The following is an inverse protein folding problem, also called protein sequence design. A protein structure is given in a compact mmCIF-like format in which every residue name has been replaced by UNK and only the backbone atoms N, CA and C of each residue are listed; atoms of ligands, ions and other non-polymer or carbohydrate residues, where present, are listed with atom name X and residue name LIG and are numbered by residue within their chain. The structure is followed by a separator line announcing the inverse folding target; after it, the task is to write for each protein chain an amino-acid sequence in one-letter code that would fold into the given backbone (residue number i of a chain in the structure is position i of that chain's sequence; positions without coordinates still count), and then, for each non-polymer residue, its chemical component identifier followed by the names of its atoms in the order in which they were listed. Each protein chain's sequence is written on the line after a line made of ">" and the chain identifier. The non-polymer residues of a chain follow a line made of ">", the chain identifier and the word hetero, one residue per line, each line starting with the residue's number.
data_IF_538990038966
#
_entry.id   IF_538990038966
#
_cell.length_a   1.000
_cell.length_b   1.000
_cell.length_c   1.000
_cell.angle_alpha   90.00
_cell.angle_beta   90.00
_cell.angle_gamma   90.00
#
_symmetry.space_group_name_H-M   'P 1'
#
loop_
_entity.id
_entity.type
_entity.pdbx_description
1 polymer ?
#
# COMPACT_ATOMS: atom_id res chain seq x y z
N UNK A 1 -89.90 -9.88 55.35
CA UNK A 1 -90.00 -9.26 54.02
C UNK A 1 -88.72 -10.05 52.66
N UNK A 2 -89.58 -10.57 52.11
CA UNK A 2 -89.86 -11.02 51.08
C UNK A 2 -88.84 -11.74 50.05
N UNK A 3 -88.65 -12.90 50.05
CA UNK A 3 -89.19 -13.86 48.63
C UNK A 3 -88.07 -13.84 47.40
N UNK A 4 -87.46 -14.97 47.53
CA UNK A 4 -87.68 -16.22 46.67
C UNK A 4 -87.44 -16.32 44.65
N UNK A 5 -86.56 -17.29 44.78
CA UNK A 5 -86.39 -18.04 43.88
C UNK A 5 -85.26 -17.58 42.18
N UNK A 6 -85.34 -18.44 41.75
CA UNK A 6 -84.19 -20.36 41.33
C UNK A 6 -83.83 -20.46 40.01
N UNK A 7 -83.10 -21.08 40.19
CA UNK A 7 -82.82 -22.17 39.53
C UNK A 7 -82.45 -22.12 38.12
N UNK A 8 -82.08 -22.68 37.20
CA UNK A 8 -80.70 -23.48 36.99
C UNK A 8 -80.86 -24.33 35.03
N UNK A 9 -80.07 -24.38 34.41
CA UNK A 9 -79.75 -25.31 33.72
C UNK A 9 -79.84 -24.81 32.07
N UNK A 10 -79.51 -25.44 31.17
CA UNK A 10 -79.00 -26.50 30.78
C UNK A 10 -78.07 -25.91 29.05
N UNK A 11 -77.27 -25.77 28.12
CA UNK A 11 -76.19 -26.89 27.53
C UNK A 11 -77.20 -27.28 26.36
N UNK A 12 -76.43 -27.29 25.24
CA UNK A 12 -75.90 -28.30 24.32
C UNK A 12 -75.52 -27.79 22.63
N UNK A 13 -74.60 -27.58 22.24
CA UNK A 13 -74.06 -27.93 20.70
C UNK A 13 -74.01 -29.36 20.77
N UNK A 14 -74.28 -29.71 19.20
CA UNK A 14 -73.03 -30.68 18.88
C UNK A 14 -73.43 -30.49 17.23
N UNK A 15 -72.71 -29.97 16.00
CA UNK A 15 -72.29 -31.20 15.21
C UNK A 15 -73.43 -31.40 14.20
N UNK A 16 -73.51 -31.58 12.64
CA UNK A 16 -72.06 -31.67 11.57
C UNK A 16 -72.63 -31.05 10.62
N UNK A 17 -71.64 -31.11 9.59
CA UNK A 17 -71.36 -30.76 8.08
C UNK A 17 -71.74 -31.61 7.30
N UNK A 18 -72.13 -30.88 5.40
CA UNK A 18 -71.68 -30.19 5.06
C UNK A 18 -72.93 -30.03 3.65
N UNK A 19 -72.77 -28.83 2.81
CA UNK A 19 -72.20 -28.94 1.54
C UNK A 19 -73.47 -28.68 0.68
N UNK A 20 -73.88 -27.35 -0.09
CA UNK A 20 -73.95 -27.27 -1.01
C UNK A 20 -73.97 -25.65 -1.96
N UNK A 21 -73.38 -25.84 -3.32
CA UNK A 21 -72.93 -24.54 -4.13
C UNK A 21 -73.77 -23.26 -3.93
N UNK A 22 -73.42 -22.58 -4.34
CA UNK A 22 -74.42 -21.37 -5.10
C UNK A 22 -73.23 -20.03 -5.85
N UNK A 23 -73.14 -20.52 -7.12
CA UNK A 23 -73.18 -19.99 -7.79
C UNK A 23 -74.07 -19.08 -8.06
N UNK A 24 -73.68 -17.76 -8.86
CA UNK A 24 -74.36 -16.01 -9.37
C UNK A 24 -75.29 -15.85 -8.34
N UNK A 25 -74.77 -14.68 -8.02
CA UNK A 25 -76.03 -13.42 -8.11
C UNK A 25 -75.19 -12.47 -7.78
N UNK A 26 -75.06 -11.78 -8.83
CA UNK A 26 -74.01 -10.26 -8.82
C UNK A 26 -75.91 -9.50 -8.67
N UNK A 27 -75.41 -8.13 -7.73
CA UNK A 27 -75.73 -7.16 -7.61
C UNK A 27 -74.90 -6.22 -7.22
N UNK A 28 -74.54 -5.68 -7.87
CA UNK A 28 -73.70 -4.29 -8.34
C UNK A 28 -74.58 -3.29 -7.51
N UNK A 29 -74.07 -3.35 -6.20
CA UNK A 29 -74.58 -1.81 -5.67
C UNK A 29 -73.30 -0.73 -5.77
N UNK A 30 -73.28 -0.01 -7.25
CA UNK A 30 -72.79 1.25 -7.30
C UNK A 30 -73.15 2.15 -6.48
N UNK A 31 -72.09 2.07 -5.70
CA UNK A 31 -71.30 3.51 -4.57
C UNK A 31 -69.90 3.87 -5.08
N UNK A 32 -70.47 5.03 -5.95
CA UNK A 32 -69.44 5.64 -6.60
C UNK A 32 -67.98 6.28 -5.46
N UNK A 33 -67.66 5.48 -4.76
CA UNK A 33 -66.25 6.09 -3.98
C UNK A 33 -65.22 6.58 -5.29
N UNK A 34 -65.60 7.85 -4.97
CA UNK A 34 -64.29 7.97 -6.22
C UNK A 34 -63.01 7.56 -6.01
N UNK A 35 -62.46 7.05 -7.36
CA UNK A 35 -61.32 5.94 -7.43
C UNK A 35 -60.09 7.24 -7.18
N UNK A 36 -59.86 7.51 -6.04
CA UNK A 36 -58.45 8.15 -5.60
C UNK A 36 -57.22 7.46 -6.47
N UNK A 37 -57.33 8.69 -7.54
CA UNK A 37 -56.18 7.65 -8.44
C UNK A 37 -55.17 8.07 -8.15
N UNK A 38 -54.68 6.69 -7.05
CA UNK A 38 -52.71 6.38 -6.60
C UNK A 38 -52.11 7.23 -7.96
N UNK A 39 -51.67 8.15 -7.15
CA UNK A 39 -50.71 9.19 -8.01
C UNK A 39 -49.85 8.23 -8.76
N UNK A 40 -49.80 8.65 -9.69
CA UNK A 40 -48.75 7.93 -11.10
C UNK A 40 -46.99 7.49 -10.47
N UNK A 41 -47.12 8.24 -9.45
CA UNK A 41 -45.60 8.67 -8.73
C UNK A 41 -45.52 7.38 -7.57
N UNK A 42 -46.56 6.79 -7.32
CA UNK A 42 -46.38 5.44 -6.62
C UNK A 42 -46.21 4.22 -7.48
N UNK A 43 -46.23 4.29 -8.52
CA UNK A 43 -46.47 3.18 -9.39
C UNK A 43 -44.78 2.92 -10.36
N UNK A 44 -44.00 3.57 -9.75
CA UNK A 44 -42.79 3.65 -10.39
C UNK A 44 -41.95 2.34 -10.10
N UNK A 45 -41.40 1.45 -10.78
CA UNK A 45 -40.01 0.74 -10.81
C UNK A 45 -39.76 0.52 -9.53
N UNK A 46 -39.03 1.59 -9.27
CA UNK A 46 -38.28 1.97 -7.54
C UNK A 46 -39.15 1.65 -6.61
N UNK A 47 -40.20 2.45 -6.44
CA UNK A 47 -40.86 1.96 -5.31
C UNK A 47 -41.59 1.06 -5.20
N UNK A 48 -42.21 -0.26 -6.17
CA UNK A 48 -42.69 -1.75 -6.61
C UNK A 48 -41.18 -2.95 -6.43
N UNK A 49 -39.73 -1.94 -6.07
CA UNK A 49 -39.07 -3.14 -6.10
C UNK A 49 -39.11 -3.93 -7.52
N UNK A 50 -39.38 -3.56 -8.60
CA UNK A 50 -39.34 -3.73 -9.88
C UNK A 50 -38.10 -3.52 -10.85
N UNK A 51 -37.38 -3.01 -10.25
CA UNK A 51 -35.89 -2.67 -10.89
C UNK A 51 -35.71 -3.86 -11.56
N UNK A 52 -35.11 -3.31 -12.92
CA UNK A 52 -34.14 -4.45 -13.60
C UNK A 52 -33.28 -4.85 -12.81
N UNK A 53 -33.46 -6.29 -12.06
CA UNK A 53 -32.29 -6.74 -10.94
C UNK A 53 -31.55 -8.24 -11.86
N UNK A 54 -30.14 -8.40 -11.70
CA UNK A 54 -29.53 -9.30 -12.51
C UNK A 54 -29.47 -10.40 -10.94
N UNK A 55 -29.74 -11.18 -11.05
CA UNK A 55 -29.64 -12.33 -10.10
C UNK A 55 -28.55 -13.69 -10.89
N UNK A 56 -27.57 -13.58 -10.61
CA UNK A 56 -26.09 -14.90 -10.78
C UNK A 56 -27.13 -15.65 -10.04
N UNK A 57 -27.71 -17.06 -10.52
CA UNK A 57 -27.70 -18.11 -10.03
C UNK A 57 -26.61 -19.01 -10.15
N UNK A 58 -25.59 -18.96 -8.94
CA UNK A 58 -24.43 -19.91 -8.99
C UNK A 58 -24.57 -21.35 -9.67
N UNK A 59 -24.91 -21.72 -11.14
CA UNK A 59 -25.08 -22.79 -11.58
C UNK A 59 -23.69 -23.41 -11.66
N UNK A 60 -23.28 -24.69 -11.33
CA UNK A 60 -22.12 -25.66 -11.44
C UNK A 60 -21.13 -25.47 -13.17
N UNK A 61 -22.20 -25.94 -13.97
CA UNK A 61 -21.10 -25.39 -14.97
C UNK A 61 -20.88 -23.98 -15.10
N UNK A 62 -21.13 -22.93 -14.54
CA UNK A 62 -21.25 -21.27 -14.84
C UNK A 62 -19.62 -21.11 -13.51
N UNK A 63 -19.58 -22.04 -12.56
CA UNK A 63 -18.65 -22.01 -11.43
C UNK A 63 -17.70 -22.37 -12.02
N UNK A 64 -17.39 -23.60 -12.31
CA UNK A 64 -16.85 -24.70 -12.84
C UNK A 64 -15.83 -23.69 -13.99
N UNK A 65 -16.75 -22.85 -15.04
CA UNK A 65 -16.38 -22.28 -16.01
C UNK A 65 -15.05 -21.27 -15.62
N UNK A 66 -15.55 -20.33 -15.05
CA UNK A 66 -15.03 -19.46 -14.36
C UNK A 66 -13.93 -19.83 -13.84
N UNK A 67 -13.86 -20.38 -12.90
CA UNK A 67 -12.71 -20.84 -11.80
C UNK A 67 -11.86 -21.06 -12.73
N UNK A 68 -12.01 -22.41 -13.36
CA UNK A 68 -10.86 -22.91 -14.85
C UNK A 68 -10.46 -21.46 -15.47
N UNK A 69 -11.11 -21.01 -16.09
CA UNK A 69 -10.64 -19.74 -17.25
C UNK A 69 -9.91 -18.87 -16.05
N UNK A 70 -10.55 -18.71 -14.70
CA UNK A 70 -10.40 -17.60 -14.38
C UNK A 70 -8.43 -18.09 -13.61
N UNK A 71 -8.62 -19.45 -13.28
CA UNK A 71 -7.43 -20.04 -12.85
C UNK A 71 -6.14 -20.24 -13.97
N UNK A 72 -6.74 -20.50 -15.54
CA UNK A 72 -5.99 -20.28 -16.63
C UNK A 72 -5.07 -19.30 -17.06
N UNK A 73 -5.73 -17.97 -16.86
CA UNK A 73 -5.29 -16.52 -17.02
C UNK A 73 -4.58 -16.15 -15.81
N UNK A 74 -4.35 -16.87 -14.41
CA UNK A 74 -3.69 -16.48 -13.38
C UNK A 74 -2.13 -17.13 -13.45
N UNK A 75 -2.43 -18.05 -13.95
CA UNK A 75 -1.28 -18.97 -14.28
C UNK A 75 -0.27 -18.57 -15.65
N UNK A 76 -0.76 -17.83 -16.28
CA UNK A 76 -0.25 -17.44 -17.88
C UNK A 76 0.41 -16.16 -17.40
N UNK A 77 -0.44 -15.52 -16.33
CA UNK A 77 0.29 -13.69 -16.13
C UNK A 77 1.32 -13.94 -14.89
N UNK A 78 0.62 -15.26 -14.37
CA UNK A 78 1.71 -15.40 -13.16
C UNK A 78 3.54 -15.98 -13.92
N UNK A 79 2.89 -17.05 -14.88
CA UNK A 79 4.21 -17.04 -15.59
C UNK A 79 4.88 -15.89 -16.45
N UNK A 80 4.41 -14.93 -16.87
CA UNK A 80 5.15 -13.81 -17.65
C UNK A 80 5.78 -12.95 -16.26
N UNK A 81 4.95 -12.59 -15.49
CA UNK A 81 5.65 -11.78 -14.11
C UNK A 81 6.85 -12.74 -13.76
N UNK A 82 6.91 -13.44 -13.83
CA UNK A 82 8.09 -14.30 -13.02
C UNK A 82 8.94 -14.22 -14.15
N UNK A 83 9.05 -15.05 -14.98
CA UNK A 83 9.88 -14.52 -16.43
C UNK A 83 10.62 -13.29 -16.24
N UNK A 84 9.98 -12.05 -16.52
CA UNK A 84 10.47 -10.79 -16.72
C UNK A 84 10.96 -10.39 -15.12
N UNK A 85 10.39 -10.84 -14.08
CA UNK A 85 10.96 -10.75 -12.46
C UNK A 85 12.77 -11.81 -12.41
N UNK A 86 12.55 -12.95 -13.31
CA UNK A 86 14.12 -13.18 -13.04
C UNK A 86 14.82 -13.14 -14.11
N UNK A 87 14.43 -11.73 -15.13
CA UNK A 87 15.77 -11.38 -15.78
C UNK A 87 16.23 -10.44 -15.24
N UNK A 88 15.94 -9.77 -14.09
CA UNK A 88 16.26 -8.46 -13.51
C UNK A 88 17.62 -9.11 -12.82
N UNK A 89 18.26 -8.47 -13.44
CA UNK A 89 20.47 -8.73 -12.29
C UNK A 89 20.57 -7.70 -11.50
N UNK A 90 20.57 -8.36 -9.88
CA UNK A 90 20.98 -7.86 -8.95
C UNK A 90 22.19 -8.03 -8.13
N UNK A 91 23.21 -7.11 -8.11
CA UNK A 91 24.02 -7.32 -7.19
C UNK A 91 24.31 -6.35 -5.45
N UNK A 92 24.50 -6.34 -4.87
CA UNK A 92 24.41 -6.32 -3.18
C UNK A 92 25.68 -6.56 -2.67
N UNK A 93 26.15 -5.37 -1.41
CA UNK A 93 27.51 -6.05 -0.98
C UNK A 93 26.96 -4.92 0.34
N UNK A 94 26.95 -5.67 1.34
CA UNK A 94 27.46 -5.14 2.57
C UNK A 94 28.92 -4.26 2.80
N UNK A 95 28.71 -3.06 3.03
CA UNK A 95 29.91 -2.38 3.46
C UNK A 95 30.49 -2.01 4.88
N UNK A 96 29.28 -1.67 5.81
CA UNK A 96 29.42 -1.67 7.20
C UNK A 96 30.54 -2.79 7.95
N UNK A 97 30.32 -3.77 7.59
CA UNK A 97 31.16 -4.95 7.80
C UNK A 97 32.69 -4.99 7.86
N UNK A 98 33.12 -3.84 6.67
CA UNK A 98 34.65 -3.77 6.02
C UNK A 98 35.28 -2.44 7.47
N UNK A 99 36.45 -2.77 7.83
CA UNK A 99 36.82 -2.01 9.36
C UNK A 99 36.93 -0.73 8.23
N UNK A 100 37.52 -0.64 7.22
CA UNK A 100 37.88 0.68 6.49
C UNK A 100 36.41 1.54 6.18
N UNK A 101 35.84 0.94 6.18
CA UNK A 101 33.87 1.54 6.10
C UNK A 101 33.43 1.92 7.50
N UNK A 102 33.62 1.12 8.23
CA UNK A 102 32.93 1.19 9.86
C UNK A 102 33.61 2.25 10.61
N UNK A 103 32.31 2.83 11.00
CA UNK A 103 32.18 4.86 11.47
C UNK A 103 32.42 4.10 13.30
N UNK A 104 31.41 2.54 13.58
CA UNK A 104 30.99 2.64 14.39
C UNK A 104 30.15 3.07 15.27
N UNK A 105 29.99 2.88 16.91
CA UNK A 105 28.73 3.64 17.37
C UNK A 105 28.83 5.19 18.06
N UNK A 106 30.41 5.14 18.24
CA UNK A 106 31.18 6.72 18.76
C UNK A 106 30.10 7.62 17.87
N UNK A 107 29.69 8.33 18.59
CA UNK A 107 28.75 9.60 18.52
C UNK A 107 29.44 10.64 17.14
N UNK A 108 28.90 10.35 16.07
CA UNK A 108 29.40 11.38 14.72
C UNK A 108 29.69 12.24 15.50
N UNK A 109 31.08 12.96 15.33
CA UNK A 109 31.76 13.59 15.17
C UNK A 109 31.47 14.23 13.83
N UNK A 110 31.36 16.16 14.40
CA UNK A 110 31.12 16.81 13.05
C UNK A 110 31.53 16.33 11.72
N UNK A 111 32.43 16.30 11.45
CA UNK A 111 33.78 16.11 10.53
C UNK A 111 34.23 14.55 10.37
N UNK A 112 33.86 13.64 11.25
CA UNK A 112 34.25 12.24 11.31
C UNK A 112 33.82 11.64 9.70
N UNK A 113 35.06 10.97 9.27
CA UNK A 113 34.52 10.61 7.93
C UNK A 113 35.90 9.37 7.48
N UNK A 114 35.11 8.25 7.23
CA UNK A 114 36.40 7.20 6.47
C UNK A 114 36.28 6.52 5.01
N UNK A 115 37.12 7.07 4.64
CA UNK A 115 37.20 6.33 3.09
C UNK A 115 37.60 5.11 2.86
N UNK A 116 36.47 4.28 1.93
CA UNK A 116 37.04 3.12 1.81
C UNK A 116 36.79 2.09 0.58
N UNK A 117 36.98 1.45 0.19
CA UNK A 117 36.94 0.78 -1.38
C UNK A 117 35.97 -0.47 -1.23
N UNK A 118 34.68 -0.34 -2.39
CA UNK A 118 34.33 -1.43 -1.56
C UNK A 118 33.64 -2.06 -3.38
N UNK A 119 34.08 -3.32 -3.55
CA UNK A 119 34.21 -3.83 -4.74
C UNK A 119 33.06 -5.16 -5.09
N UNK A 120 32.35 -4.94 -6.23
CA UNK A 120 31.15 -5.91 -6.83
C UNK A 120 31.57 -6.30 -8.19
N UNK A 121 32.24 -8.17 -7.88
CA UNK A 121 31.94 -9.12 -8.84
C UNK A 121 30.67 -9.19 -9.98
N UNK A 122 30.67 -8.20 -10.88
CA UNK A 122 29.38 -8.51 -11.79
C UNK A 122 29.72 -9.42 -12.55
N UNK A 123 29.35 -10.82 -12.80
CA UNK A 123 29.50 -11.80 -13.31
C UNK A 123 28.36 -12.30 -14.83
N UNK A 124 27.43 -10.53 -14.71
CA UNK A 124 26.49 -11.05 -16.34
C UNK A 124 26.54 -9.48 -16.51
N UNK A 125 26.61 -9.07 -18.23
CA UNK A 125 25.95 -7.98 -19.07
C UNK A 125 25.17 -7.43 -18.23
N UNK A 126 25.17 -6.12 -17.64
CA UNK A 126 23.74 -5.43 -17.45
C UNK A 126 23.48 -4.03 -18.46
N UNK A 127 22.57 -4.25 -19.23
CA UNK A 127 22.16 -3.51 -20.16
C UNK A 127 21.73 -1.80 -19.53
N UNK A 128 21.64 -1.11 -19.86
CA UNK A 128 21.27 0.40 -19.42
C UNK A 128 19.96 0.49 -19.89
N UNK A 129 19.30 1.02 -18.30
CA UNK A 129 20.33 2.11 -17.43
C UNK A 129 20.09 1.04 -16.47
N UNK A 130 21.18 1.02 -15.36
CA UNK A 130 21.94 0.47 -14.72
C UNK A 130 21.32 1.36 -13.21
N UNK A 131 20.82 0.82 -12.30
CA UNK A 131 20.18 2.11 -11.01
C UNK A 131 21.32 1.22 -10.11
N UNK A 132 21.99 2.14 -9.68
CA UNK A 132 22.94 2.32 -8.00
C UNK A 132 21.93 3.01 -6.87
N UNK A 133 21.66 1.92 -5.85
CA UNK A 133 21.06 1.98 -4.21
C UNK A 133 21.82 2.17 -3.19
N UNK A 134 21.84 2.73 -2.17
CA UNK A 134 21.80 2.39 -1.11
C UNK A 134 20.58 1.33 -0.64
N UNK A 135 20.69 0.41 0.16
CA UNK A 135 19.96 -0.03 1.40
C UNK A 135 20.54 0.08 2.66
N UNK A 136 19.43 0.16 3.56
CA UNK A 136 19.76 0.26 4.81
C UNK A 136 18.88 -0.63 4.98
N UNK A 137 19.14 -1.86 6.32
CA UNK A 137 18.42 -2.50 7.20
C UNK A 137 18.09 -1.91 8.20
N UNK A 138 16.81 -2.61 9.10
CA UNK A 138 16.59 -2.19 10.50
C UNK A 138 16.64 -0.59 10.73
N UNK A 139 15.86 0.11 9.68
CA UNK A 139 16.05 1.60 9.78
C UNK A 139 14.58 1.75 9.57
N UNK A 140 13.79 2.85 10.98
CA UNK A 140 12.24 2.79 10.78
C UNK A 140 12.09 3.85 10.46
N UNK A 141 11.66 4.19 8.99
CA UNK A 141 11.50 5.53 8.58
C UNK A 141 9.60 5.24 8.74
N UNK A 142 9.11 4.24 8.81
CA UNK A 142 7.66 4.15 8.90
C UNK A 142 7.00 4.44 10.22
N UNK A 143 7.79 4.68 11.36
CA UNK A 143 7.69 5.08 12.44
C UNK A 143 6.59 6.64 13.01
N UNK A 144 5.69 6.31 13.13
CA UNK A 144 4.57 7.58 13.11
C UNK A 144 4.98 8.94 13.61
N UNK A 145 6.08 8.86 14.25
CA UNK A 145 5.97 10.09 14.98
C UNK A 145 7.55 10.56 13.70
N UNK A 146 8.31 9.74 13.37
CA UNK A 146 9.23 9.75 12.74
C UNK A 146 8.61 10.69 11.09
N UNK A 147 7.64 9.86 10.68
CA UNK A 147 7.13 10.06 8.94
C UNK A 147 6.39 11.86 9.46
N UNK A 148 5.82 11.76 10.73
CA UNK A 148 5.28 12.91 11.13
C UNK A 148 5.98 14.46 11.37
N UNK A 149 7.53 14.38 11.78
CA UNK A 149 8.84 15.09 12.28
C UNK A 149 9.13 15.77 11.06
N UNK A 150 8.43 16.70 10.03
CA UNK A 150 8.79 17.70 8.97
C UNK A 150 7.89 19.05 9.36
N UNK A 151 8.25 19.68 8.17
CA UNK A 151 7.54 20.67 7.88
C UNK A 151 7.26 21.15 6.62
N UNK A 152 6.23 20.86 5.80
CA UNK A 152 6.25 20.21 4.24
C UNK A 152 5.98 22.03 3.46
N UNK A 153 5.89 23.08 4.63
CA UNK A 153 5.49 24.14 4.17
C UNK A 153 7.13 24.42 4.19
N UNK A 154 8.25 24.45 4.87
CA UNK A 154 9.00 25.11 5.03
C UNK A 154 9.96 23.97 3.52
N UNK A 155 9.83 22.68 3.07
CA UNK A 155 10.24 21.98 1.79
C UNK A 155 9.51 23.01 0.74
N UNK A 156 8.45 23.64 0.81
CA UNK A 156 7.91 24.11 0.07
C UNK A 156 8.59 25.69 -0.47
N UNK A 157 9.46 26.16 0.01
CA UNK A 157 10.03 27.63 0.28
C UNK A 157 9.07 28.36 1.01
N UNK A 158 8.27 27.91 1.68
CA UNK A 158 7.15 28.94 2.34
C UNK A 158 7.74 29.36 3.69
N UNK A 159 7.48 30.82 4.24
CA UNK A 159 7.79 31.21 5.47
C UNK A 159 7.16 30.88 6.90
N UNK A 160 7.62 30.10 7.80
CA UNK A 160 6.89 29.54 9.02
C UNK A 160 7.48 30.13 9.82
N UNK A 161 6.49 30.09 11.09
CA UNK A 161 6.35 30.64 12.70
C UNK A 161 7.28 29.76 13.20
N UNK A 162 7.89 29.75 14.23
CA UNK A 162 8.58 28.60 15.16
C UNK A 162 7.75 28.28 15.94
N UNK A 163 6.39 28.86 15.98
CA UNK A 163 5.59 27.95 17.47
C UNK A 163 4.63 26.74 16.37
N UNK A 164 4.48 26.96 14.90
CA UNK A 164 4.19 25.91 14.32
C UNK A 164 5.18 24.79 13.57
N UNK A 165 6.39 24.85 13.97
CA UNK A 165 7.59 24.17 13.66
C UNK A 165 7.89 23.36 14.27
N UNK A 166 7.82 23.97 16.16
CA UNK A 166 7.54 23.43 17.31
C UNK A 166 6.67 22.42 17.83
N UNK A 167 5.51 22.12 16.97
CA UNK A 167 4.65 20.98 17.10
C UNK A 167 4.85 20.40 15.60
N UNK A 168 4.96 20.93 14.42
CA UNK A 168 5.44 19.90 12.85
C UNK A 168 6.93 19.38 13.49
N UNK A 169 7.98 19.44 13.62
CA UNK A 169 9.55 18.88 13.37
C UNK A 169 9.66 18.21 15.03
N UNK A 170 8.65 18.58 15.84
CA UNK A 170 9.23 17.58 17.07
C UNK A 170 9.02 16.13 17.15
N UNK A 171 9.83 15.14 17.47
CA UNK A 171 11.11 15.66 18.42
C UNK A 171 12.30 16.04 18.07
N UNK A 172 12.14 16.40 16.76
CA UNK A 172 13.78 16.51 15.86
C UNK A 172 13.58 18.09 15.97
N UNK A 173 14.74 18.50 15.35
CA UNK A 173 15.45 20.16 15.39
C UNK A 173 14.86 20.75 15.04
N UNK A 174 14.24 21.96 15.68
CA UNK A 174 13.22 22.68 14.64
C UNK A 174 13.90 24.28 14.81
N UNK A 175 14.76 24.46 15.72
CA UNK A 175 15.42 25.97 16.29
C UNK A 175 16.53 25.37 16.84
N UNK A 176 17.49 26.24 17.14
CA UNK A 176 19.00 26.40 17.35
C UNK A 176 19.47 27.68 17.89
N UNK A 177 20.55 27.90 19.32
CA UNK A 177 20.94 28.41 19.84
C UNK A 177 22.50 28.79 18.50
N UNK A 178 22.16 30.30 18.29
CA UNK A 178 23.03 31.04 17.28
C UNK A 178 24.62 30.58 17.91
N UNK A 179 25.06 31.25 19.42
CA UNK A 179 26.20 31.18 20.08
C UNK A 179 26.85 29.93 19.76
N UNK A 180 25.79 28.79 20.40
CA UNK A 180 26.55 27.51 20.81
C UNK A 180 26.33 26.34 19.31
N UNK A 181 25.29 26.45 18.64
CA UNK A 181 24.59 25.93 17.48
C UNK A 181 24.19 24.75 17.82
N UNK A 182 23.90 24.43 18.84
CA UNK A 182 23.11 23.41 19.61
C UNK A 182 21.52 23.66 19.20
N UNK A 183 20.92 22.48 19.19
CA UNK A 183 19.50 22.54 19.11
C UNK A 183 18.88 22.99 20.43
N UNK A 184 17.48 23.56 20.84
CA UNK A 184 17.08 24.45 22.19
C UNK A 184 16.52 23.11 22.98
N UNK A 185 16.75 21.98 22.52
CA UNK A 185 16.59 20.87 23.72
C UNK A 185 18.10 20.44 23.87
N UNK A 186 19.11 20.84 23.52
CA UNK A 186 20.39 20.51 23.79
C UNK A 186 20.78 19.61 23.01
N UNK A 187 19.97 18.24 22.23
CA UNK A 187 20.72 17.11 22.06
C UNK A 187 21.11 17.08 20.92
N UNK A 188 20.81 17.69 20.00
CA UNK A 188 21.53 17.81 18.46
C UNK A 188 22.44 19.45 18.00
N UNK A 189 23.58 18.93 17.39
CA UNK A 189 24.50 19.86 17.10
C UNK A 189 23.93 20.55 15.78
N UNK A 190 23.75 21.77 15.09
CA UNK A 190 23.23 21.80 13.85
C UNK A 190 24.24 21.93 12.91
N UNK A 191 24.27 21.89 11.94
CA UNK A 191 25.04 21.90 10.81
C UNK A 191 25.04 23.18 10.40
N UNK A 192 25.81 23.82 9.35
CA UNK A 192 25.60 24.94 8.22
C UNK A 192 25.00 24.54 7.27
N UNK A 193 24.63 23.37 6.78
CA UNK A 193 23.37 23.45 5.69
C UNK A 193 21.64 23.08 6.00
N UNK A 194 22.00 23.37 7.23
CA UNK A 194 20.24 23.60 8.16
C UNK A 194 20.21 24.90 8.65
N UNK A 195 21.05 25.69 8.95
CA UNK A 195 21.15 27.31 9.78
C UNK A 195 20.46 28.10 8.53
N UNK A 196 19.31 28.75 9.47
CA UNK A 196 18.51 30.14 8.91
C UNK A 196 19.49 31.17 9.02
N UNK A 197 19.10 32.16 8.28
CA UNK A 197 19.82 33.44 8.20
C UNK A 197 18.82 34.35 9.06
N UNK A 198 17.83 33.73 9.11
CA UNK A 198 16.67 35.17 10.41
C UNK A 198 16.78 34.74 11.72
N UNK A 199 17.28 35.82 12.01
CA UNK A 199 16.84 35.87 13.89
C UNK A 199 15.65 36.33 14.37
N UNK A 200 14.36 35.27 15.32
CA UNK A 200 13.54 35.66 14.86
C UNK A 200 13.38 36.43 16.75
N UNK A 201 13.45 37.52 16.62
CA UNK A 201 13.21 38.71 17.65
C UNK A 201 12.35 38.18 19.01
N UNK A 202 13.00 37.97 20.35
CA UNK A 202 12.14 38.38 21.33
C UNK A 202 14.17 37.99 22.39
N UNK A 203 14.22 39.42 23.03
CA UNK A 203 15.81 39.63 23.67
C UNK A 203 15.96 38.66 24.58
N UNK A 204 15.49 37.43 24.55
CA UNK A 204 15.58 36.83 25.47
C UNK A 204 16.36 34.96 25.11
N UNK A 205 16.38 34.58 24.25
CA UNK A 205 17.50 33.94 23.31
C UNK A 205 17.73 34.51 22.07
N UNK A 206 19.12 34.45 21.46
CA UNK A 206 19.72 34.02 20.26
C UNK A 206 19.28 32.78 19.39
N UNK A 207 17.91 32.80 19.39
CA UNK A 207 17.63 31.45 18.40
C UNK A 207 17.21 31.55 17.46
N UNK A 208 17.40 30.79 16.31
CA UNK A 208 17.32 30.66 14.98
C UNK A 208 16.57 29.36 14.19
N UNK A 209 15.87 29.70 13.03
CA UNK A 209 15.56 28.78 12.61
C UNK A 209 16.07 27.21 12.31
N UNK A 210 15.64 26.05 12.25
CA UNK A 210 16.20 24.96 11.51
C UNK A 210 15.77 25.17 10.70
N UNK A 211 16.33 24.54 9.10
CA UNK A 211 15.70 24.18 7.63
C UNK A 211 16.58 23.71 6.75
N UNK A 212 15.93 22.75 6.42
CA UNK A 212 14.59 21.70 6.84
C UNK A 212 15.04 21.07 8.42
N UNK A 213 13.41 21.42 9.14
CA UNK A 213 13.09 20.98 10.07
C UNK A 213 13.18 19.32 10.30
N UNK A 214 13.20 18.88 11.19
CA UNK A 214 12.41 17.95 12.10
C UNK A 214 13.76 16.31 11.66
N UNK A 215 13.04 15.20 12.15
CA UNK A 215 14.40 13.95 12.33
C UNK A 215 14.15 13.76 10.51
N UNK A 216 13.33 13.36 9.88
CA UNK A 216 12.89 13.10 8.58
C UNK A 216 14.64 13.68 7.79
N UNK A 217 14.24 14.75 7.77
CA UNK A 217 15.82 15.94 6.99
C UNK A 217 16.84 15.75 8.10
N UNK A 218 16.64 15.82 9.58
CA UNK A 218 18.19 15.58 10.24
C UNK A 218 18.76 13.99 10.13
N UNK A 219 18.10 12.74 9.88
CA UNK A 219 18.43 12.20 10.08
C UNK A 219 19.16 11.56 8.44
N UNK A 220 19.10 12.18 7.64
CA UNK A 220 19.60 12.57 6.07
C UNK A 220 21.05 11.04 5.89
N UNK A 221 21.04 10.21 4.95
CA UNK A 221 21.82 9.43 4.66
C UNK A 221 22.48 10.33 4.26
N UNK A 222 24.48 10.08 4.50
CA UNK A 222 25.14 11.17 4.28
C UNK A 222 26.32 10.45 3.41
N UNK A 223 26.59 9.31 3.41
CA UNK A 223 27.82 8.05 2.68
C UNK A 223 27.59 9.31 1.32
N UNK A 224 28.95 9.38 1.06
CA UNK A 224 29.21 9.65 -0.74
C UNK A 224 29.62 8.46 -1.25
N UNK A 225 29.14 8.01 -2.35
CA UNK A 225 29.40 6.72 -3.12
C UNK A 225 30.41 7.25 -4.21
N UNK A 226 31.24 6.95 -4.80
CA UNK A 226 32.14 7.44 -6.47
C UNK A 226 32.62 8.87 -6.11
N UNK A 227 34.32 8.92 -6.46
CA UNK A 227 34.69 10.13 -6.49
C UNK A 227 34.15 10.72 -7.74
N UNK A 228 33.82 11.83 -7.94
CA UNK A 228 32.73 12.78 -9.06
C UNK A 228 32.33 12.15 -9.62
N UNK A 229 31.69 11.40 -9.30
CA UNK A 229 29.98 10.61 -9.57
C UNK A 229 30.63 9.71 -10.88
N UNK A 230 31.99 8.97 -10.44
CA UNK A 230 32.03 8.02 -11.06
C UNK A 230 32.67 6.74 -10.36
N UNK A 231 32.91 5.36 -10.80
CA UNK A 231 32.87 3.70 -10.64
C UNK A 231 34.25 3.38 -11.27
N UNK A 232 35.09 2.88 -10.59
CA UNK A 232 36.28 2.01 -11.30
C UNK A 232 35.81 0.41 -11.89
N UNK A 233 35.95 0.19 -13.04
CA UNK A 233 35.73 -0.85 -14.05
C UNK A 233 37.51 -1.63 -13.60
N UNK A 234 37.43 -2.50 -13.80
CA UNK A 234 38.89 -3.46 -13.68
C UNK A 234 38.54 -4.17 -15.09
N UNK A 235 39.28 -3.98 -16.14
CA UNK A 235 39.14 -4.83 -16.94
C UNK A 235 39.77 -5.94 -16.93
N UNK A 236 40.12 -6.91 -17.59
CA UNK A 236 41.15 -8.20 -18.32
C UNK A 236 42.04 -7.89 -17.95
N UNK A 237 42.57 -6.93 -18.32
CA UNK A 237 44.06 -6.44 -18.79
C UNK A 237 44.64 -5.51 -17.67
N UNK A 238 43.94 -5.95 -16.58
CA UNK A 238 44.10 -4.68 -15.29
C UNK A 238 43.87 -3.38 -15.61
N UNK A 239 43.63 -2.69 -16.55
CA UNK A 239 43.56 -1.42 -16.46
C UNK A 239 41.90 -0.78 -16.09
N UNK A 240 42.02 0.44 -15.64
CA UNK A 240 41.36 0.87 -14.46
C UNK A 240 40.78 1.94 -15.94
N UNK A 241 39.22 1.45 -15.72
CA UNK A 241 38.16 2.73 -16.68
C UNK A 241 37.11 2.96 -15.74
N UNK A 242 37.13 4.47 -15.79
CA UNK A 242 36.10 4.78 -14.95
C UNK A 242 34.61 5.43 -15.77
N UNK A 243 33.50 4.31 -15.33
CA UNK A 243 32.06 5.27 -15.67
C UNK A 243 31.30 5.76 -14.68
N UNK A 244 30.95 6.61 -15.19
CA UNK A 244 30.00 7.83 -14.76
C UNK A 244 28.70 7.81 -14.58
N UNK A 245 28.03 7.92 -13.36
CA UNK A 245 26.65 7.47 -12.99
C UNK A 245 26.28 8.87 -12.85
N UNK A 246 24.78 9.16 -13.14
CA UNK A 246 24.60 10.66 -12.72
C UNK A 246 23.72 10.66 -11.37
N UNK A 247 23.53 11.52 -10.56
CA UNK A 247 22.60 11.62 -9.83
C UNK A 247 21.54 12.87 -9.53
N UNK A 248 21.21 12.89 -10.72
CA UNK A 248 20.60 13.82 -11.36
C UNK A 248 19.21 12.85 -12.23
N UNK A 249 17.78 13.81 -11.92
CA UNK A 249 16.96 12.50 -12.64
C UNK A 249 16.75 11.27 -11.74
N UNK A 250 16.69 11.46 -10.14
CA UNK A 250 16.85 10.33 -9.66
C UNK A 250 15.44 10.40 -8.97
N UNK A 251 14.79 11.68 -8.70
CA UNK A 251 13.73 12.49 -7.57
C UNK A 251 12.50 11.99 -8.37
N UNK A 252 11.38 12.25 -8.07
CA UNK A 252 9.74 12.32 -9.19
C UNK A 252 9.97 13.50 -9.38
N UNK A 253 9.50 14.22 -10.70
CA UNK A 253 9.10 15.28 -11.43
C UNK A 253 8.36 15.94 -10.36
N UNK A 254 7.11 15.28 -10.11
CA UNK A 254 6.47 16.09 -8.95
C UNK A 254 7.04 16.35 -7.75
N UNK A 255 7.76 15.71 -7.28
CA UNK A 255 8.83 16.56 -6.08
C UNK A 255 9.39 17.10 -6.79
N UNK A 256 10.21 17.84 -7.69
CA UNK A 256 11.24 18.55 -8.04
C UNK A 256 10.15 20.15 -8.51
N UNK A 257 9.33 19.22 -9.48
CA UNK A 257 8.12 20.65 -9.68
C UNK A 257 7.68 21.27 -8.25
N UNK A 258 7.15 20.60 -7.80
CA UNK A 258 6.20 21.20 -7.22
C UNK A 258 6.33 21.00 -5.22
N UNK A 259 7.30 20.07 -4.81
CA UNK A 259 7.26 19.74 -3.40
C UNK A 259 8.38 20.45 -2.92
N UNK A 260 9.27 20.36 -3.50
CA UNK A 260 10.36 21.16 -2.73
C UNK A 260 11.13 22.43 -3.42
N UNK A 261 11.24 23.19 -3.31
CA UNK A 261 11.55 24.85 -3.67
C UNK A 261 12.47 25.69 -2.78
N UNK A 262 13.23 26.43 -3.62
CA UNK A 262 13.84 27.18 -2.36
C UNK A 262 13.40 28.38 -2.07
N UNK A 263 13.22 28.80 -0.78
CA UNK A 263 12.57 30.00 -0.42
C UNK A 263 12.86 31.24 -0.43
N UNK A 264 12.10 32.14 0.07
CA UNK A 264 12.97 33.65 0.21
C UNK A 264 13.80 33.66 1.11
N UNK A 265 14.91 34.29 1.02
CA UNK A 265 16.04 34.80 1.99
C UNK A 265 16.05 35.87 2.47
N UNK A 266 15.55 36.79 3.73
CA UNK A 266 15.67 35.34 5.24
C UNK A 266 14.19 35.12 5.23
N UNK A 267 13.86 33.50 5.71
CA UNK A 267 14.73 32.96 6.51
C UNK A 267 15.77 32.33 5.86
N UNK A 268 15.48 31.79 5.01
CA UNK A 268 15.97 30.90 3.77
C UNK A 268 17.70 31.01 3.63
N UNK A 269 18.51 30.46 3.37
CA UNK A 269 19.93 30.34 2.71
C UNK A 269 20.31 29.50 1.68
N UNK A 270 21.04 29.89 0.94
CA UNK A 270 21.81 29.35 -0.58
C UNK A 270 21.89 27.65 0.21
N UNK A 271 22.91 27.48 1.39
CA UNK A 271 23.08 26.28 1.91
C UNK A 271 22.00 25.64 1.87
N UNK A 272 20.97 25.80 2.49
CA UNK A 272 19.57 25.21 2.50
C UNK A 272 18.73 25.11 1.29
N UNK A 273 18.88 25.74 0.37
CA UNK A 273 18.21 25.49 -0.59
C UNK A 273 19.42 24.76 -1.71
N UNK A 274 20.39 24.32 -1.70
CA UNK A 274 21.41 23.56 -2.08
C UNK A 274 20.61 22.38 -1.53
N UNK A 275 20.33 21.86 -0.07
CA UNK A 275 19.85 20.44 0.31
C UNK A 275 18.67 20.23 0.02
N UNK A 276 17.51 21.07 0.06
CA UNK A 276 16.22 21.03 -0.31
C UNK A 276 15.88 20.66 -1.95
N UNK A 277 16.92 21.64 -2.67
CA UNK A 277 16.90 21.14 -4.08
C UNK A 277 17.75 19.94 -4.66
N UNK A 278 18.36 19.41 -3.44
CA UNK A 278 19.22 18.41 -4.04
C UNK A 278 17.93 16.77 -4.44
N UNK A 279 18.39 16.19 -5.16
CA UNK A 279 17.45 15.18 -5.85
C UNK A 279 17.69 13.97 -5.03
N UNK A 280 18.72 13.84 -4.18
CA UNK A 280 19.20 13.11 -3.18
C UNK A 280 18.32 13.27 -1.90
N UNK A 281 18.61 14.28 -1.69
CA UNK A 281 17.79 14.85 -0.14
C UNK A 281 15.89 14.29 -0.48
N UNK A 282 15.72 14.94 -1.86
CA UNK A 282 13.81 14.85 -1.75
C UNK A 282 13.83 13.24 -1.99
N UNK A 283 14.84 12.62 -2.42
CA UNK A 283 14.92 10.42 -2.85
C UNK A 283 14.41 9.78 -1.07
N UNK A 284 15.31 10.96 0.11
CA UNK A 284 15.42 10.45 1.44
C UNK A 284 13.80 10.89 2.00
N UNK A 285 13.29 11.84 1.48
CA UNK A 285 12.46 12.77 2.42
C UNK A 285 10.89 12.19 1.90
N UNK A 286 11.15 11.49 1.06
CA UNK A 286 9.93 10.55 0.92
C UNK A 286 10.40 8.76 1.52
N UNK A 287 9.46 8.57 2.92
CA UNK A 287 9.50 8.04 3.68
C UNK A 287 9.13 6.82 3.26
N UNK A 288 10.26 5.63 3.49
CA UNK A 288 10.10 4.08 3.19
C UNK A 288 9.35 3.53 3.99
N UNK A 289 8.31 2.59 3.85
CA UNK A 289 7.19 2.21 4.66
C UNK A 289 7.15 1.05 5.60
N UNK A 290 8.54 0.29 5.33
CA UNK A 290 9.40 -1.04 5.53
C UNK A 290 10.63 -0.34 6.24
N UNK A 291 11.20 -1.63 7.25
CA UNK A 291 12.39 -0.84 7.82
C UNK A 291 13.38 -1.45 7.49
N UNK A 292 13.74 -2.36 6.10
CA UNK A 292 14.35 -2.70 5.38
C UNK A 292 14.19 -1.73 3.95
N UNK A 293 14.88 -0.77 3.64
CA UNK A 293 14.51 -0.25 2.41
C UNK A 293 15.68 -0.16 1.11
N UNK A 294 15.69 0.37 0.17
CA UNK A 294 16.51 0.82 -0.83
C UNK A 294 16.46 2.41 -1.22
N UNK A 295 17.00 3.15 -1.32
CA UNK A 295 17.26 4.44 -2.02
C UNK A 295 17.79 4.28 -3.06
N UNK A 296 17.33 5.04 -4.08
CA UNK A 296 18.09 5.61 -5.79
C UNK A 296 19.12 6.61 -5.31
N UNK A 297 20.08 6.10 -5.53
CA UNK A 297 21.45 7.06 -5.72
C UNK A 297 22.31 8.15 -6.64
N UNK A 298 22.18 6.93 -7.55
CA UNK A 298 22.98 7.10 -8.97
C UNK A 298 22.43 6.00 -10.41
N UNK A 299 21.89 6.81 -11.21
CA UNK A 299 21.79 5.95 -12.58
C UNK A 299 22.79 6.32 -14.02
N UNK A 300 23.29 4.86 -13.91
CA UNK A 300 24.28 4.67 -15.15
C UNK A 300 23.63 4.80 -16.48
N UNK A 301 23.03 5.77 -17.06
CA UNK A 301 22.22 5.69 -18.31
C UNK A 301 22.47 5.71 -19.58
N UNK A 302 23.96 5.45 -19.88
CA UNK A 302 25.48 5.28 -21.13
C UNK A 302 26.44 4.12 -20.59
N UNK A 303 26.02 3.43 -21.55
CA UNK A 303 26.88 1.99 -21.93
C UNK A 303 26.34 0.47 -20.64
N UNK A 304 26.40 0.03 -21.20
CA UNK A 304 26.36 -1.76 -20.62
C UNK A 304 27.32 -1.42 -19.60
N UNK A 305 27.40 -2.38 -18.76
CA UNK A 305 28.15 -3.10 -17.77
C UNK A 305 28.82 -4.19 -17.79
N UNK A 306 29.57 -4.83 -18.26
CA UNK A 306 30.42 -5.31 -18.67
C UNK A 306 30.58 -6.65 -17.77
N UNK A 307 31.02 -7.97 -17.74
CA UNK A 307 31.04 -8.58 -16.49
C UNK A 307 32.28 -8.59 -16.21
N UNK A 308 32.79 -8.34 -14.71
CA UNK A 308 33.73 -8.01 -14.48
C UNK A 308 34.08 -7.25 -12.88
N UNK A 309 35.21 -6.68 -12.39
CA UNK A 309 35.57 -6.09 -10.85
C UNK A 309 34.63 -4.27 -11.42
N UNK A 310 34.08 -4.23 -10.49
CA UNK A 310 33.56 -2.59 -10.10
C UNK A 310 34.16 -2.51 -8.53
N UNK A 311 34.53 -1.31 -8.59
CA UNK A 311 35.33 -0.71 -7.05
C UNK A 311 34.59 0.73 -6.98
N UNK A 312 33.92 0.79 -6.13
CA UNK A 312 33.44 2.37 -5.23
C UNK A 312 33.95 2.31 -4.47
N UNK A 313 34.84 3.30 -4.27
CA UNK A 313 35.19 4.36 -3.42
C UNK A 313 34.29 5.29 -2.34
N UNK A 314 33.74 4.86 -1.30
CA UNK A 314 32.86 5.25 -0.40
C UNK A 314 33.50 6.08 0.69
N UNK A 315 32.66 7.52 0.93
CA UNK A 315 33.04 8.03 2.35
C UNK A 315 32.24 8.00 2.93
N UNK A 316 32.16 6.93 3.99
CA UNK A 316 31.36 6.60 5.15
C UNK A 316 31.18 7.57 6.27
N UNK A 317 29.76 8.31 6.35
CA UNK A 317 29.94 8.91 7.39
C UNK A 317 28.49 8.94 8.17
N UNK A 318 27.71 8.29 7.94
CA UNK A 318 26.51 7.60 8.39
C UNK A 318 26.70 6.20 9.50
N UNK A 319 26.71 6.61 10.71
CA UNK A 319 26.70 5.68 11.93
C UNK A 319 25.33 4.76 12.03
N UNK A 320 25.49 3.25 11.39
CA UNK A 320 24.61 2.38 11.50
C UNK A 320 24.42 1.55 12.98
N UNK A 321 25.58 1.20 13.66
CA UNK A 321 25.85 0.72 14.79
C UNK A 321 25.03 1.28 16.22
N UNK A 322 24.88 2.15 16.26
CA UNK A 322 24.30 2.82 17.07
C UNK A 322 22.59 2.37 17.19
N UNK A 323 21.94 2.10 16.06
CA UNK A 323 20.52 1.51 16.26
C UNK A 323 20.56 -0.20 15.86
N UNK A 324 21.36 -0.95 15.51
CA UNK A 324 21.93 -2.02 15.20
C UNK A 324 21.76 -2.64 13.66
N UNK A 325 21.55 -1.68 12.90
CA UNK A 325 21.16 -0.73 11.44
C UNK A 325 23.00 -1.97 10.27
N UNK A 326 22.24 -1.96 8.95
CA UNK A 326 22.93 -2.81 7.96
C UNK A 326 23.41 -1.71 6.81
N UNK A 327 24.36 -1.77 6.10
CA UNK A 327 24.01 -0.53 5.45
C UNK A 327 25.04 -1.30 3.69
N UNK A 328 24.39 -1.49 2.76
CA UNK A 328 24.81 -2.08 1.41
C UNK A 328 24.35 -1.56 0.43
N UNK A 329 25.63 -1.27 -0.72
CA UNK A 329 25.29 -0.59 -1.94
C UNK A 329 25.09 -2.34 -2.89
N UNK A 330 23.87 -1.40 -3.58
CA UNK A 330 23.13 -1.88 -4.89
C UNK A 330 23.40 -1.89 -6.42
N UNK A 331 23.36 -2.76 -7.19
CA UNK A 331 23.11 -2.16 -8.08
C UNK A 331 22.03 -2.91 -8.99
N UNK A 332 21.50 -2.84 -10.02
CA UNK A 332 20.05 -3.43 -10.42
C UNK A 332 19.71 -3.12 -11.64
N UNK A 333 19.52 -3.58 -12.30
CA UNK A 333 18.64 -3.45 -13.67
C UNK A 333 17.16 -3.05 -13.50
N UNK A 334 16.42 -2.80 -14.08
CA UNK A 334 15.17 -3.01 -14.18
C UNK A 334 14.53 -3.70 -15.53
N UNK A 335 12.95 -3.69 -15.38
CA UNK A 335 12.21 -4.46 -16.25
C UNK A 335 10.93 -3.94 -16.44
N UNK A 336 10.30 -4.03 -17.33
CA UNK A 336 8.94 -3.33 -17.42
C UNK A 336 8.17 -3.14 -16.29
N UNK A 337 7.81 -4.49 -15.42
CA UNK A 337 7.44 -4.30 -14.26
C UNK A 337 8.26 -3.94 -12.74
N UNK A 338 9.63 -3.72 -13.31
CA UNK A 338 10.12 -2.30 -11.78
C UNK A 338 11.55 -3.70 -11.72
N UNK A 339 11.86 -3.74 -10.30
CA UNK A 339 12.69 -4.65 -9.67
C UNK A 339 12.49 -6.12 -9.78
N UNK A 340 13.41 -6.66 -9.32
CA UNK A 340 13.09 -8.33 -9.15
C UNK A 340 12.02 -8.53 -7.47
N UNK A 341 10.86 -9.20 -8.14
CA UNK A 341 10.06 -9.05 -7.67
C UNK A 341 9.48 -10.64 -8.19
N UNK A 342 9.64 -11.58 -7.41
CA UNK A 342 9.23 -13.06 -7.77
C UNK A 342 8.05 -13.47 -6.95
N UNK A 343 7.46 -12.71 -5.84
CA UNK A 343 6.43 -13.00 -5.12
C UNK A 343 5.13 -12.94 -5.41
N UNK A 344 5.21 -11.69 -6.57
CA UNK A 344 4.01 -11.37 -6.97
C UNK A 344 3.66 -12.60 -8.28
N UNK A 345 4.57 -13.25 -8.99
CA UNK A 345 4.51 -14.00 -9.90
C UNK A 345 3.88 -15.55 -9.37
N UNK A 346 4.57 -15.55 -8.00
CA UNK A 346 4.22 -17.16 -7.46
C UNK A 346 2.86 -16.59 -7.14
N UNK A 347 2.71 -15.81 -6.54
CA UNK A 347 1.36 -15.61 -5.70
C UNK A 347 0.25 -15.74 -7.00
N UNK A 348 0.44 -15.86 -7.99
CA UNK A 348 -0.04 -15.36 -8.74
C UNK A 348 -0.51 -17.32 -9.38
N UNK A 349 0.65 -17.87 -9.41
CA UNK A 349 0.53 -19.23 -9.92
C UNK A 349 -0.05 -19.97 -8.81
N UNK A 350 -0.18 -19.43 -7.59
CA UNK A 350 -0.56 -20.44 -6.24
C UNK A 350 -2.01 -19.98 -6.60
N UNK A 351 -2.32 -19.03 -6.71
CA UNK A 351 -3.92 -18.77 -6.84
C UNK A 351 -4.95 -19.59 -7.68
N UNK A 352 -4.06 -19.47 -9.11
CA UNK A 352 -4.33 -19.74 -9.81
C UNK A 352 -4.51 -21.53 -10.40
N UNK A 353 -3.61 -22.03 -9.43
CA UNK A 353 -3.46 -23.50 -9.19
C UNK A 353 -4.53 -24.21 -8.43
N UNK A 354 -5.08 -23.33 -7.72
CA UNK A 354 -6.18 -23.57 -6.30
C UNK A 354 -7.17 -23.54 -7.07
N UNK A 355 -7.46 -22.48 -7.49
CA UNK A 355 -8.32 -22.14 -8.66
C UNK A 355 -8.95 -23.31 -9.66
N UNK A 356 -7.94 -23.94 -10.08
CA UNK A 356 -7.89 -24.88 -11.13
C UNK A 356 -8.33 -26.62 -10.23
N UNK A 357 -7.42 -26.43 -9.06
CA UNK A 357 -8.09 -27.94 -8.53
C UNK A 357 -9.27 -27.94 -7.61
N UNK A 358 -9.69 -26.56 -7.42
CA UNK A 358 -11.51 -26.74 -7.19
C UNK A 358 -12.22 -26.33 -8.16
N UNK A 359 -12.02 -26.25 -9.73
CA UNK A 359 -12.93 -26.69 -10.65
C UNK A 359 -12.73 -28.11 -11.13
N UNK A 360 -11.41 -28.70 -10.52
CA UNK A 360 -11.63 -30.23 -10.90
C UNK A 360 -12.63 -30.97 -10.22
N UNK A 361 -12.33 -30.22 -8.80
CA UNK A 361 -12.90 -30.96 -7.53
C UNK A 361 -14.52 -30.67 -7.65
N UNK A 362 -14.78 -29.28 -8.17
CA UNK A 362 -16.46 -29.37 -8.42
C UNK A 362 -16.90 -30.20 -9.60
N UNK A 363 -15.96 -30.13 -10.56
CA UNK A 363 -16.24 -31.22 -12.17
C UNK A 363 -16.71 -32.27 -11.35
N UNK A 364 -15.42 -33.19 -10.78
CA UNK A 364 -15.57 -34.42 -10.32
C UNK A 364 -17.09 -34.58 -9.23
N UNK A 365 -17.67 -33.68 -8.62
CA UNK A 365 -18.44 -33.37 -7.59
C UNK A 365 -19.43 -33.77 -8.85
N UNK A 366 -19.41 -32.70 -9.78
CA UNK A 366 -20.69 -32.47 -10.63
C UNK A 366 -20.72 -34.04 -11.39
N UNK A 367 -19.88 -34.54 -11.49
CA UNK A 367 -20.22 -36.08 -12.63
C UNK A 367 -20.49 -36.99 -11.49
N UNK A 368 -20.17 -36.85 -10.14
CA UNK A 368 -20.46 -38.26 -9.34
C UNK A 368 -21.65 -38.11 -8.74
N UNK A 369 -21.78 -36.70 -8.11
CA UNK A 369 -23.03 -36.45 -7.38
C UNK A 369 -24.04 -36.75 -7.81
N UNK A 370 -25.33 -37.30 -7.05
CA UNK A 370 -26.26 -37.58 -7.56
C UNK A 370 -27.10 -36.48 -7.11
N UNK A 371 -27.18 -35.31 -7.39
CA UNK A 371 -27.98 -34.18 -7.23
C UNK A 371 -28.24 -33.69 -9.07
N UNK A 372 -29.48 -33.96 -9.29
CA UNK A 372 -30.77 -33.54 -10.21
C UNK A 372 -30.67 -32.10 -10.05
N UNK A 373 -30.29 -31.05 -10.82
CA UNK A 373 -30.54 -29.55 -10.47
C UNK A 373 -31.88 -30.10 -10.80
N UNK A 374 -32.73 -28.71 -9.46
CA UNK A 374 -34.17 -28.85 -8.85
C UNK A 374 -34.80 -28.23 -9.95
N UNK A 375 -35.14 -28.89 -10.70
CA UNK A 375 -36.21 -28.26 -11.63
C UNK A 375 -37.46 -28.73 -12.08
N UNK A 376 -37.21 -30.69 -11.74
CA UNK A 376 -38.78 -31.21 -11.82
C UNK A 376 -38.53 -32.62 -10.40
N UNK A 377 -39.04 -31.75 -9.48
CA UNK A 377 -38.91 -32.33 -8.27
C UNK A 377 -37.85 -33.16 -7.33
N UNK A 378 -37.46 -31.65 -6.44
CA UNK A 378 -36.21 -32.35 -5.19
C UNK A 378 -35.51 -31.12 -5.12
N UNK A 379 -35.04 -30.54 -3.56
CA UNK A 379 -35.70 -31.24 -2.25
C UNK A 379 -36.46 -30.10 -1.79
N UNK A 380 -37.82 -29.90 -2.23
CA UNK A 380 -38.78 -28.99 -1.19
C UNK A 380 -39.15 -29.55 -0.77
N UNK A 381 -38.79 -28.84 0.64
CA UNK A 381 -39.01 -29.00 2.36
C UNK A 381 -40.69 -29.88 2.32
N UNK A 382 -41.35 -28.84 1.26
CA UNK A 382 -42.80 -29.52 1.43
C UNK A 382 -43.26 -30.17 0.02
N UNK A 383 -43.95 -31.17 0.09
CA UNK A 383 -44.77 -31.63 -1.29
C UNK A 383 -46.38 -31.02 -1.12
N UNK A 384 -46.69 -30.62 -2.31
CA UNK A 384 -48.21 -30.68 -2.20
C UNK A 384 -48.75 -31.63 -2.70
N UNK A 385 -49.83 -32.48 -1.97
CA UNK A 385 -50.92 -33.30 -2.70
C UNK A 385 -52.89 -32.63 -3.14
N UNK A 386 -52.84 -32.88 -3.81
CA UNK A 386 -54.53 -32.78 -3.84
C UNK A 386 -55.04 -34.08 -3.09
N UNK A 387 -55.78 -34.01 -1.76
CA UNK A 387 -56.34 -35.25 -1.03
C UNK A 387 -57.98 -35.32 -2.02
N UNK A 388 -58.44 -36.31 -2.17
CA UNK A 388 -59.56 -36.83 -2.90
C UNK A 388 -60.94 -35.97 -2.49
N UNK A 389 -60.32 -35.05 -1.56
CA UNK A 389 -61.61 -34.27 -1.22
C UNK A 389 -61.42 -32.79 -1.52
N UNK A 390 -60.67 -32.54 -3.18
CA UNK A 390 -60.64 -31.10 -3.59
C UNK A 390 -59.88 -30.36 -3.04
N UNK A 391 -59.42 -30.58 -2.14
CA UNK A 391 -58.53 -29.21 -0.95
C UNK A 391 -56.89 -29.66 -1.41
N UNK A 392 -56.29 -28.37 -1.35
CA UNK A 392 -54.78 -28.36 -1.54
C UNK A 392 -54.07 -28.89 0.02
N UNK A 393 -53.75 -30.03 0.11
CA UNK A 393 -52.98 -30.06 1.58
C UNK A 393 -51.46 -29.47 1.47
N UNK A 394 -50.64 -29.16 1.92
CA UNK A 394 -49.17 -28.78 1.79
C UNK A 394 -48.75 -29.78 3.28
N UNK A 395 -47.56 -30.53 2.93
CA UNK A 395 -46.92 -31.72 3.97
C UNK A 395 -45.58 -30.94 4.06
N UNK A 396 -45.13 -31.09 4.81
CA UNK A 396 -43.34 -31.06 5.57
C UNK A 396 -42.89 -32.05 5.60
N UNK A 397 -41.99 -32.21 4.34
CA UNK A 397 -40.47 -33.95 5.12
C UNK A 397 -39.63 -32.94 5.95
N UNK A 398 -39.67 -33.33 7.04
CA UNK A 398 -38.45 -33.59 7.77
C UNK A 398 -37.54 -34.46 7.04
N UNK A 399 -36.57 -34.31 6.47
CA UNK A 399 -35.46 -35.02 6.64
C UNK A 399 -34.61 -34.86 7.23
N UNK A 400 -34.28 -35.37 8.37
CA UNK A 400 -33.04 -35.83 9.57
C UNK A 400 -31.92 -35.78 8.74
#
# INVERSE_FOLDING_TARGET
>A
MTSKGSKDKTSNVPGTDPGEDVSSRVMTRSQDIGRERIPKNYLTNFKQQKLRAWQPILTPGWVISTLFLGGLVCVIIGGIILGYSNRVIRYSKRYDNIPECDVGAEVAQPNFAKTCSVSIDVTKQMKAPVFLYYKLNNFYQNHRRYVASRSDQQLHGDIVKISSLKRQCAPGPYAFNSTTNMSLDGQYYIQSAYRSNSSEINNELDSRLVIPCGLVAWSFFNDTIGVNQSITFVNSDNKFVNISFSTKGIAWNSDIDTKFRPGPDPPFSSENDDLITDEAFMVWMRVAALPNFQKLYGVIRNGSLEPGRYIFNITARYPVASFGGEKYLVLSTTTWLGGSNRFLGILYIVVGCIAIVLAVGFLLKYLFGQRAMSGKDGPIVWSRYEANDGRVHIQGTLRA
#
